data_IF_863636041759
#
_entry.id   IF_863636041759
#
_cell.length_a   1.000
_cell.length_b   1.000
_cell.length_c   1.000
_cell.angle_alpha   90.00
_cell.angle_beta   90.00
_cell.angle_gamma   90.00
#
_symmetry.space_group_name_H-M   'P 1'
#
loop_
_entity.id
_entity.type
_entity.pdbx_description
1 polymer ?
#
# COMPACT_ATOMS: atom_id res chain seq x y z
N UNK A 1 10.64 -5.18 17.12
CA UNK A 1 12.01 -4.38 17.97
C UNK A 1 11.81 -3.95 19.55
N UNK A 2 10.41 -3.82 19.67
CA UNK A 2 9.67 -3.38 20.92
C UNK A 2 9.63 -4.92 21.93
N UNK A 3 9.44 -6.19 21.28
CA UNK A 3 9.70 -7.08 22.06
C UNK A 3 11.11 -8.00 22.27
N UNK A 4 11.81 -6.74 21.65
CA UNK A 4 13.20 -7.66 21.69
C UNK A 4 14.01 -6.63 22.81
N UNK A 5 13.18 -6.29 22.92
CA UNK A 5 14.20 -4.66 24.10
C UNK A 5 13.58 -5.87 25.67
N UNK A 6 14.61 -5.67 26.43
CA UNK A 6 14.50 -6.25 27.66
C UNK A 6 14.26 -4.84 28.95
N UNK A 7 14.14 -3.66 28.34
CA UNK A 7 14.17 -2.62 29.58
C UNK A 7 12.57 -1.77 29.23
N UNK A 8 12.02 -2.06 30.30
CA UNK A 8 10.03 -1.29 30.24
C UNK A 8 10.16 -0.08 29.68
N UNK A 9 11.23 1.04 29.59
CA UNK A 9 11.27 2.14 29.39
C UNK A 9 11.42 2.32 27.94
N UNK A 10 11.93 1.32 27.10
CA UNK A 10 12.42 1.21 25.88
C UNK A 10 11.09 0.42 25.16
N UNK A 11 10.22 -0.32 25.71
CA UNK A 11 9.52 -0.48 25.14
C UNK A 11 8.40 -0.02 25.36
N UNK A 12 7.61 0.96 26.24
CA UNK A 12 7.22 1.94 26.21
C UNK A 12 7.30 2.92 24.99
N UNK A 13 9.07 3.34 24.83
CA UNK A 13 9.21 4.35 23.87
C UNK A 13 8.69 3.90 22.16
N UNK A 14 9.08 2.76 21.94
CA UNK A 14 9.10 2.25 20.90
C UNK A 14 7.35 1.87 20.51
N UNK A 15 6.85 1.60 21.55
CA UNK A 15 5.02 1.29 21.59
C UNK A 15 5.02 2.72 21.26
N UNK A 16 4.81 4.09 22.09
CA UNK A 16 4.61 5.52 21.70
C UNK A 16 4.72 5.90 20.56
N UNK A 17 5.92 5.48 20.07
CA UNK A 17 6.43 5.68 18.69
C UNK A 17 5.59 5.00 17.37
N UNK A 18 5.49 4.16 17.43
CA UNK A 18 4.55 3.17 16.82
C UNK A 18 2.85 3.38 16.42
N UNK A 19 2.46 3.81 17.71
CA UNK A 19 1.12 4.65 18.08
C UNK A 19 0.67 5.64 17.17
N UNK A 20 1.61 6.45 17.34
CA UNK A 20 2.37 8.02 16.64
C UNK A 20 2.73 7.55 15.30
N UNK A 21 3.17 6.59 14.60
CA UNK A 21 2.96 6.40 13.30
C UNK A 21 1.64 5.88 12.55
N UNK A 22 1.25 5.17 13.35
CA UNK A 22 -1.03 5.26 12.87
C UNK A 22 -1.13 5.86 13.40
N UNK A 23 -1.25 6.92 13.86
CA UNK A 23 -2.02 7.76 14.00
C UNK A 23 -1.96 8.92 13.14
N UNK A 24 -0.54 8.78 12.70
CA UNK A 24 0.15 9.99 11.39
C UNK A 24 -0.83 8.80 10.55
N UNK A 25 -0.44 7.73 9.71
CA UNK A 25 -1.32 7.41 8.79
C UNK A 25 -2.64 7.50 8.90
N UNK A 26 -3.22 7.22 10.04
CA UNK A 26 -4.66 7.37 9.91
C UNK A 26 -4.97 8.76 9.73
N UNK A 27 -4.57 10.00 10.01
CA UNK A 27 -4.69 11.79 9.64
C UNK A 27 -3.92 12.12 8.35
N UNK A 28 -3.35 11.12 7.69
CA UNK A 28 -2.66 11.33 6.40
C UNK A 28 -3.89 11.65 5.09
N UNK A 29 -4.89 11.27 5.29
CA UNK A 29 -5.90 11.25 3.99
C UNK A 29 -5.67 10.40 3.29
N UNK A 30 -4.83 9.83 3.21
CA UNK A 30 -4.58 8.52 1.63
C UNK A 30 -5.64 7.66 1.69
N UNK A 31 -6.38 7.02 1.03
CA UNK A 31 -6.86 5.70 1.06
C UNK A 31 -5.19 4.54 0.38
N UNK A 32 -4.38 5.34 -0.36
CA UNK A 32 -3.48 4.29 -1.01
C UNK A 32 -2.54 4.09 0.08
N UNK A 33 -2.60 4.73 1.19
CA UNK A 33 -1.63 4.57 2.54
C UNK A 33 -2.05 3.11 3.48
N UNK A 34 -3.62 3.26 3.28
CA UNK A 34 -4.44 2.50 4.64
C UNK A 34 -4.35 0.97 3.09
N UNK A 35 -4.61 1.14 2.25
CA UNK A 35 -4.44 -0.19 1.33
C UNK A 35 -3.09 -1.01 1.51
N UNK A 36 -1.76 -0.16 1.35
CA UNK A 36 -0.69 -0.26 1.43
C UNK A 36 -0.31 -1.05 2.72
N UNK A 37 -0.83 -0.80 4.00
CA UNK A 37 -0.52 -1.01 5.33
C UNK A 37 -1.82 -2.36 5.36
N UNK A 38 -2.82 -2.62 4.93
CA UNK A 38 -3.41 -3.39 4.85
C UNK A 38 -3.23 -4.62 4.32
N UNK A 39 -2.00 -4.54 3.08
CA UNK A 39 -1.74 -5.66 2.33
C UNK A 39 -0.28 -5.70 3.28
N UNK A 40 0.22 -5.08 3.69
CA UNK A 40 2.05 -5.30 4.62
C UNK A 40 1.29 -5.62 6.56
N UNK A 41 0.43 -5.77 6.31
CA UNK A 41 -0.09 -6.37 7.87
C UNK A 41 -1.07 -7.71 7.28
N UNK A 42 -1.65 -7.81 6.20
CA UNK A 42 -1.93 -9.49 5.54
C UNK A 42 -0.58 -10.11 5.66
N UNK A 43 0.30 -10.20 5.13
CA UNK A 43 1.47 -10.46 4.63
C UNK A 43 2.30 -10.84 6.16
N UNK A 44 2.49 -9.92 7.53
CA UNK A 44 2.45 -10.34 8.36
C UNK A 44 1.51 -10.94 9.35
N UNK A 45 0.62 -11.08 8.78
CA UNK A 45 -0.50 -11.96 9.73
C UNK A 45 0.26 -13.69 8.82
N UNK A 46 0.17 -13.63 7.71
CA UNK A 46 0.42 -14.68 7.04
C UNK A 46 1.79 -15.76 8.14
N UNK A 47 2.75 -14.39 7.94
CA UNK A 47 4.48 -14.79 8.94
C UNK A 47 4.29 -15.49 10.34
N UNK A 48 2.88 -14.68 10.94
CA UNK A 48 2.79 -15.22 12.17
C UNK A 48 1.89 -16.50 13.21
N UNK A 49 1.23 -16.70 11.78
CA UNK A 49 -0.01 -18.26 11.65
C UNK A 49 0.41 -19.43 12.71
N UNK A 50 1.90 -19.77 12.31
CA UNK A 50 2.62 -20.34 12.65
C UNK A 50 3.11 -20.22 13.88
N UNK A 51 2.85 -19.20 14.75
CA UNK A 51 3.73 -18.95 15.90
C UNK A 51 2.79 -18.67 16.83
N UNK A 52 2.64 -18.70 17.93
CA UNK A 52 1.42 -18.25 18.57
C UNK A 52 1.87 -16.79 19.33
N UNK A 53 3.39 -16.75 19.94
CA UNK A 53 3.62 -15.64 20.42
C UNK A 53 4.03 -14.74 19.18
N UNK A 54 3.79 -15.11 18.06
CA UNK A 54 4.01 -13.51 16.73
C UNK A 54 2.79 -13.38 16.54
N UNK A 55 1.15 -14.44 16.69
CA UNK A 55 0.40 -14.07 16.11
C UNK A 55 0.11 -12.92 17.51
N UNK A 56 0.40 -13.15 19.20
CA UNK A 56 0.32 -12.27 19.72
C UNK A 56 0.61 -10.87 19.55
N UNK A 57 1.61 -10.84 18.98
CA UNK A 57 2.35 -9.53 19.30
C UNK A 57 1.50 -8.85 17.42
N UNK A 58 1.07 -9.51 16.83
CA UNK A 58 0.47 -8.87 15.48
C UNK A 58 -0.61 -8.53 15.76
N UNK A 59 -1.51 -9.34 17.23
CA UNK A 59 -3.14 -9.19 17.54
C UNK A 59 -2.92 -7.19 18.26
N UNK A 60 -1.41 -7.69 18.87
CA UNK A 60 -1.09 -6.34 19.61
C UNK A 60 -1.03 -5.12 18.91
N UNK A 61 -0.28 -5.26 17.43
CA UNK A 61 -0.12 -4.08 17.00
C UNK A 61 -1.49 -3.88 16.35
N UNK A 62 -2.26 -4.42 15.71
CA UNK A 62 -3.35 -4.24 15.31
C UNK A 62 -4.42 -3.26 16.43
N UNK A 63 -4.49 -3.76 18.26
CA UNK A 63 -5.00 -2.82 18.89
C UNK A 63 -4.32 -1.25 18.77
N UNK A 64 -2.93 -1.18 18.66
CA UNK A 64 -2.43 -0.31 18.69
C UNK A 64 -2.88 0.67 17.64
N UNK A 65 -2.84 -0.13 16.49
CA UNK A 65 -3.78 0.54 15.19
C UNK A 65 -4.65 1.57 15.28
N UNK A 66 -5.78 0.44 16.08
CA UNK A 66 -7.47 0.86 15.78
C UNK A 66 -7.08 1.38 17.36
N UNK A 67 -6.71 1.40 18.31
CA UNK A 67 -6.51 3.00 19.57
C UNK A 67 -5.98 4.13 18.89
N UNK A 68 -4.90 3.64 18.04
CA UNK A 68 -4.60 5.18 17.35
C UNK A 68 -5.83 6.47 16.73
N UNK A 69 -6.50 5.26 15.73
CA UNK A 69 -7.81 5.45 14.99
C UNK A 69 -9.05 5.97 16.22
N UNK A 70 -8.70 5.80 17.30
CA UNK A 70 -9.82 5.97 18.25
C UNK A 70 -9.69 7.06 18.64
N UNK A 71 -8.28 7.25 19.02
CA UNK A 71 -7.71 8.23 20.07
C UNK A 71 -7.99 10.38 18.65
N UNK A 72 -7.64 9.46 17.43
CA UNK A 72 -7.77 10.51 16.56
C UNK A 72 -9.16 11.15 16.22
N UNK A 73 -10.03 10.00 16.16
CA UNK A 73 -11.53 10.00 15.99
C UNK A 73 -12.17 11.35 17.10
N UNK A 74 -11.47 11.04 18.49
CA UNK A 74 -12.03 11.63 19.87
C UNK A 74 -11.21 13.18 19.76
N UNK A 75 -9.63 13.46 19.21
CA UNK A 75 -9.50 14.51 18.89
C UNK A 75 -9.95 15.29 17.60
N UNK A 76 -10.10 14.61 16.83
CA UNK A 76 -11.30 15.33 15.95
C UNK A 76 -12.66 15.84 15.99
N UNK A 77 -13.22 14.73 17.16
CA UNK A 77 -14.57 15.26 17.44
C UNK A 77 -14.31 16.07 18.77
N UNK A 78 -13.25 16.93 19.45
CA UNK A 78 -13.23 18.08 20.27
C UNK A 78 -12.70 19.41 19.70
N UNK A 79 -12.55 18.87 17.90
CA UNK A 79 -11.79 20.00 17.24
C UNK A 79 -10.33 20.39 18.07
N UNK A 80 -9.74 19.95 18.62
CA UNK A 80 -7.74 19.99 18.75
C UNK A 80 -6.92 20.28 17.46
N UNK A 81 -7.65 20.22 16.65
CA UNK A 81 -6.94 20.41 15.35
C UNK A 81 -7.41 21.74 15.16
N UNK A 82 -5.68 22.52 14.70
CA UNK A 82 -6.24 23.69 13.96
C UNK A 82 -6.89 24.44 12.72
N UNK A 83 -7.05 22.93 11.83
CA UNK A 83 -7.68 23.50 10.81
C UNK A 83 -8.74 21.86 10.51
N UNK A 84 -9.58 22.02 9.90
CA UNK A 84 -10.06 21.35 9.61
C UNK A 84 -9.48 20.29 8.66
N UNK A 85 -9.73 18.43 9.38
CA UNK A 85 -9.18 17.73 8.78
C UNK A 85 -9.92 17.06 7.88
N UNK A 86 -9.54 17.41 6.53
CA UNK A 86 -10.45 16.94 5.38
C UNK A 86 -10.02 15.61 4.94
N UNK A 87 -10.51 14.53 5.28
CA UNK A 87 -11.01 13.46 5.05
C UNK A 87 -11.39 12.68 4.30
N UNK A 88 -11.25 11.81 3.67
CA UNK A 88 -11.79 11.32 2.55
C UNK A 88 -12.12 9.39 2.84
N UNK A 89 -13.03 9.14 2.12
CA UNK A 89 -12.91 7.78 1.99
C UNK A 89 -12.95 6.11 3.32
N UNK A 90 -11.82 5.43 3.17
CA UNK A 90 -11.44 4.55 4.13
C UNK A 90 -11.08 5.64 5.67
N UNK A 91 -10.46 6.45 5.00
CA UNK A 91 -9.62 7.07 6.43
C UNK A 91 -10.85 8.08 7.32
N UNK A 92 -11.54 8.78 6.38
CA UNK A 92 -12.94 9.22 7.12
C UNK A 92 -13.69 8.28 7.84
N UNK A 93 -14.06 7.07 7.55
CA UNK A 93 -14.63 6.10 8.22
C UNK A 93 -13.92 5.43 9.17
N UNK A 94 -12.42 4.75 8.67
CA UNK A 94 -12.28 4.87 10.29
C UNK A 94 -11.70 5.81 11.35
N UNK A 95 -11.76 7.18 11.00
CA UNK A 95 -11.26 8.43 12.11
C UNK A 95 -12.15 8.85 12.69
N UNK A 96 -13.85 8.29 11.97
CA UNK A 96 -14.53 9.60 12.40
C UNK A 96 -16.07 9.21 12.84
N UNK A 97 -16.27 7.37 12.35
CA UNK A 97 -17.06 6.77 12.83
C UNK A 97 -17.23 5.97 13.94
N UNK A 98 -18.27 5.08 14.37
CA UNK A 98 -17.83 4.13 15.68
C UNK A 98 -17.04 3.13 15.22
N UNK A 99 -16.90 2.61 13.42
CA UNK A 99 -15.78 1.84 13.19
C UNK A 99 -14.39 1.73 13.84
N UNK A 100 -13.40 2.77 14.99
CA UNK A 100 -12.84 3.28 15.21
C UNK A 100 -13.35 2.57 16.79
N UNK A 101 -14.01 2.73 17.61
CA UNK A 101 -14.41 1.79 18.80
C UNK A 101 -14.66 0.26 18.76
N UNK A 102 -15.83 0.22 17.52
CA UNK A 102 -16.36 -1.10 17.16
C UNK A 102 -14.29 -2.09 16.54
N UNK A 103 -13.33 -1.89 16.03
CA UNK A 103 -12.33 -2.29 14.98
C UNK A 103 -11.36 -2.31 16.87
N UNK A 104 -11.31 -1.16 17.77
CA UNK A 104 -10.63 -1.54 19.26
C UNK A 104 -10.93 -2.08 19.89
N UNK A 105 -12.25 -3.07 19.89
CA UNK A 105 -13.00 -3.76 21.04
C UNK A 105 -12.36 -4.94 19.99
N UNK A 106 -13.32 -4.96 19.15
CA UNK A 106 -12.45 -6.54 18.43
C UNK A 106 -11.31 -6.60 18.06
N UNK A 107 -10.45 -5.92 18.43
CA UNK A 107 -8.72 -6.59 17.96
C UNK A 107 -8.72 -7.13 19.15
N UNK A 108 -8.91 -6.35 20.93
CA UNK A 108 -8.60 -6.28 21.66
C UNK A 108 -9.28 -7.75 22.73
N UNK A 109 -10.53 -8.40 22.05
CA UNK A 109 -11.20 -9.69 21.91
C UNK A 109 -10.03 -10.44 21.89
N UNK A 110 -9.97 -10.38 20.33
CA UNK A 110 -8.99 -11.56 19.21
C UNK A 110 -7.77 -11.40 20.15
N UNK A 111 -6.97 -10.32 20.53
CA UNK A 111 -5.91 -10.53 21.35
C UNK A 111 -5.78 -11.54 22.80
N UNK A 112 -7.09 -10.66 23.54
CA UNK A 112 -7.33 -11.84 24.73
C UNK A 112 -7.27 -13.17 24.50
N UNK A 113 -8.69 -13.52 23.30
CA UNK A 113 -8.37 -14.66 22.73
C UNK A 113 -7.48 -15.98 22.69
N UNK A 114 -6.05 -14.86 21.46
CA UNK A 114 -5.05 -15.68 21.18
C UNK A 114 -4.26 -16.11 22.68
N UNK A 115 -3.88 -14.73 23.56
CA UNK A 115 -3.30 -14.58 24.85
C UNK A 115 -3.54 -15.79 25.52
N UNK A 116 -4.93 -16.16 25.75
CA UNK A 116 -5.20 -17.51 26.54
C UNK A 116 -5.35 -18.70 25.45
N UNK A 117 -5.36 -19.38 24.37
CA UNK A 117 -5.57 -20.18 23.68
C UNK A 117 -3.55 -20.58 23.70
N UNK A 118 -3.17 -19.68 23.93
CA UNK A 118 -1.59 -19.70 24.01
C UNK A 118 -0.95 -20.11 25.21
N UNK A 119 -1.64 -19.82 26.32
CA UNK A 119 -1.27 -20.13 27.72
C UNK A 119 -1.55 -21.23 28.00
N UNK A 120 -3.17 -22.16 27.28
CA UNK A 120 -3.55 -22.87 27.30
C UNK A 120 -3.15 -24.55 26.34
N UNK A 121 -1.88 -23.87 25.39
CA UNK A 121 -1.16 -24.46 24.77
C UNK A 121 -2.04 -25.27 23.32
N UNK A 122 -3.83 -24.34 23.61
CA UNK A 122 -4.47 -24.63 22.55
C UNK A 122 -4.33 -23.74 21.48
N UNK A 123 -3.48 -23.36 20.69
CA UNK A 123 -3.15 -22.28 19.46
C UNK A 123 -4.02 -22.94 18.53
N UNK A 124 -4.98 -22.41 17.59
CA UNK A 124 -5.46 -23.22 16.55
C UNK A 124 -4.58 -22.94 15.08
N UNK A 125 -3.61 -23.53 14.82
CA UNK A 125 -2.25 -22.75 13.96
C UNK A 125 -3.35 -23.26 12.87
N UNK A 126 -3.90 -24.64 12.44
CA UNK A 126 -4.39 -24.98 11.58
C UNK A 126 -5.93 -24.00 11.11
N UNK A 127 -6.95 -23.88 11.77
CA UNK A 127 -7.89 -23.33 11.60
C UNK A 127 -7.29 -21.71 10.79
N UNK A 128 -6.48 -20.90 11.63
CA UNK A 128 -5.83 -19.68 10.86
C UNK A 128 -4.77 -19.89 9.97
N UNK A 129 -4.61 -20.97 9.25
CA UNK A 129 -3.80 -20.90 8.14
C UNK A 129 -4.63 -21.16 7.55
N UNK A 130 -6.01 -21.96 7.56
CA UNK A 130 -6.83 -22.32 6.37
C UNK A 130 -7.46 -20.51 5.83
N UNK A 131 -7.79 -20.07 7.67
CA UNK A 131 -8.40 -18.44 7.12
C UNK A 131 -7.24 -17.69 6.11
N UNK A 132 -6.32 -17.93 6.82
CA UNK A 132 -5.02 -16.58 5.85
C UNK A 132 -5.09 -17.57 4.66
N UNK A 133 -4.86 -19.03 4.27
CA UNK A 133 -4.88 -19.27 2.46
C UNK A 133 -6.20 -18.79 2.02
N UNK A 134 -7.56 -18.91 2.63
CA UNK A 134 -8.62 -18.44 1.73
C UNK A 134 -8.81 -17.25 1.71
N UNK A 135 -8.11 -16.12 2.12
CA UNK A 135 -8.47 -15.05 1.67
C UNK A 135 -7.44 -14.36 1.09
N UNK A 136 -6.13 -14.86 1.22
CA UNK A 136 -5.07 -15.03 0.28
C UNK A 136 -5.21 -15.54 -1.18
N UNK A 137 -6.73 -16.35 -1.70
CA UNK A 137 -7.03 -16.80 -3.08
C UNK A 137 -8.26 -15.64 -3.08
N UNK A 138 -9.19 -15.54 -2.19
CA UNK A 138 -10.40 -14.67 -2.13
C UNK A 138 -10.44 -13.16 -2.80
N UNK A 139 -9.14 -12.27 -2.12
CA UNK A 139 -9.12 -11.24 -1.87
C UNK A 139 -8.53 -10.95 -3.64
N UNK A 140 -7.27 -11.37 -4.00
CA UNK A 140 -6.74 -10.89 -5.43
C UNK A 140 -7.81 -11.61 -6.05
N UNK A 141 -8.77 -12.41 -6.61
CA UNK A 141 -9.77 -13.30 -7.07
C UNK A 141 -10.94 -12.13 -7.17
N UNK A 142 -11.44 -12.27 -6.26
CA UNK A 142 -12.32 -10.57 -6.34
C UNK A 142 -11.63 -8.93 -6.85
N UNK A 143 -10.58 -8.45 -6.43
CA UNK A 143 -9.84 -7.96 -7.35
C UNK A 143 -9.83 -7.84 -8.85
N UNK A 144 -9.19 -9.20 -9.29
CA UNK A 144 -9.51 -9.16 -10.81
C UNK A 144 -10.66 -9.63 -11.08
N UNK A 145 -12.23 -9.74 -10.38
CA UNK A 145 -13.20 -9.94 -11.06
C UNK A 145 -13.68 -8.68 -11.07
N UNK A 146 -13.55 -7.57 -9.92
CA UNK A 146 -13.71 -5.62 -9.89
C UNK A 146 -13.23 -5.21 -11.34
N UNK A 147 -11.72 -5.26 -10.94
CA UNK A 147 -11.19 -4.81 -12.74
C UNK A 147 -11.60 -5.69 -13.97
N UNK A 148 -12.09 -6.69 -13.90
CA UNK A 148 -12.79 -7.05 -15.13
C UNK A 148 -14.70 -6.28 -15.47
N UNK A 149 -15.03 -6.53 -14.31
CA UNK A 149 -16.56 -5.59 -14.70
C UNK A 149 -16.42 -4.78 -14.60
N UNK A 150 -15.29 -3.42 -14.20
CA UNK A 150 -15.36 -2.29 -14.14
C UNK A 150 -14.95 -2.13 -15.81
N UNK A 151 -13.94 -2.81 -16.93
CA UNK A 151 -13.40 -3.04 -17.69
C UNK A 151 -14.28 -3.25 -18.76
N UNK A 152 -14.91 -4.34 -18.98
CA UNK A 152 -16.30 -4.89 -19.61
C UNK A 152 -17.52 -3.72 -19.67
N UNK A 153 -17.70 -3.07 -18.26
CA UNK A 153 -18.69 -1.77 -17.89
C UNK A 153 -18.44 -0.31 -19.00
N UNK A 154 -16.83 -0.13 -19.15
CA UNK A 154 -16.08 0.79 -19.80
C UNK A 154 -16.68 0.54 -20.95
N UNK A 155 -16.13 -1.01 -21.81
CA UNK A 155 -16.14 -1.31 -23.22
C UNK A 155 -17.57 -1.11 -23.89
N UNK A 156 -18.61 -1.44 -22.51
CA UNK A 156 -19.88 -1.76 -23.02
C UNK A 156 -20.70 -0.14 -22.68
N UNK A 157 -19.98 0.68 -22.71
CA UNK A 157 -20.62 1.88 -22.36
C UNK A 157 -21.87 2.14 -21.11
N UNK A 158 -21.09 1.74 -19.72
CA UNK A 158 -22.12 1.96 -18.44
C UNK A 158 -23.22 0.29 -18.91
N UNK A 159 -23.34 -0.20 -19.62
CA UNK A 159 -24.50 -1.60 -19.68
C UNK A 159 -24.32 -2.51 -18.76
N UNK A 160 -23.41 -2.20 -17.66
CA UNK A 160 -23.53 -3.42 -16.26
C UNK A 160 -24.61 -2.42 -15.53
N UNK A 161 -24.37 -0.98 -15.50
CA UNK A 161 -24.76 -0.11 -14.62
C UNK A 161 -25.77 0.83 -15.22
N UNK A 162 -26.94 0.48 -15.80
CA UNK A 162 -28.03 0.90 -16.07
C UNK A 162 -28.30 1.98 -15.00
N UNK A 163 -28.24 3.27 -15.48
CA UNK A 163 -29.51 4.31 -14.37
C UNK A 163 -28.56 4.79 -12.81
N UNK A 164 -27.16 4.38 -13.10
CA UNK A 164 -25.95 4.50 -11.91
C UNK A 164 -25.60 6.28 -12.46
N UNK A 165 -26.44 7.24 -12.14
CA UNK A 165 -25.72 8.43 -12.73
C UNK A 165 -25.21 9.23 -11.67
N UNK A 166 -24.77 8.86 -10.11
CA UNK A 166 -24.47 9.03 -9.40
C UNK A 166 -22.88 9.36 -9.44
N UNK A 167 -22.22 10.69 -9.74
CA UNK A 167 -20.73 10.91 -10.33
C UNK A 167 -19.22 9.97 -8.92
N UNK A 168 -20.22 9.60 -7.88
CA UNK A 168 -19.38 9.12 -7.18
C UNK A 168 -18.73 7.85 -7.27
N UNK A 169 -19.84 7.21 -7.33
CA UNK A 169 -20.29 5.95 -7.98
C UNK A 169 -19.89 5.06 -8.96
N UNK A 170 -20.12 6.20 -10.02
CA UNK A 170 -19.83 5.82 -11.64
C UNK A 170 -18.02 5.99 -11.74
N UNK A 171 -17.16 6.66 -10.87
CA UNK A 171 -15.58 7.01 -10.79
C UNK A 171 -15.18 5.66 -10.89
N UNK A 172 -16.08 4.79 -9.91
CA UNK A 172 -15.29 3.50 -9.87
C UNK A 172 -15.94 2.44 -10.34
N UNK A 173 -16.72 2.34 -11.72
CA UNK A 173 -17.42 1.19 -11.87
C UNK A 173 -16.83 1.59 -13.34
N UNK A 174 -16.54 2.65 -13.81
CA UNK A 174 -16.09 3.04 -15.00
C UNK A 174 -14.98 3.40 -15.27
N UNK A 175 -14.39 3.23 -16.26
CA UNK A 175 -12.75 3.37 -16.22
C UNK A 175 -12.88 4.90 -16.75
N UNK A 176 -12.55 5.74 -15.96
CA UNK A 176 -12.68 7.13 -16.88
C UNK A 176 -11.63 8.16 -16.10
N UNK A 177 -11.36 9.95 -16.32
CA UNK A 177 -10.36 10.32 -16.67
C UNK A 177 -10.30 10.60 -14.79
N UNK A 178 -11.88 10.49 -14.28
CA UNK A 178 -11.90 9.85 -12.75
C UNK A 178 -11.91 9.10 -12.03
N UNK A 179 -11.44 8.08 -12.60
CA UNK A 179 -11.50 6.71 -11.82
C UNK A 179 -10.22 6.93 -11.11
N UNK A 180 -10.28 6.02 -9.81
CA UNK A 180 -9.44 6.41 -8.73
C UNK A 180 -9.27 7.47 -8.57
N UNK A 181 -9.87 8.50 -7.72
CA UNK A 181 -9.66 9.76 -7.65
C UNK A 181 -8.50 10.28 -8.11
N UNK A 182 -9.21 10.16 -9.59
CA UNK A 182 -8.54 11.31 -10.59
C UNK A 182 -7.47 10.58 -11.17
N UNK A 183 -6.76 9.00 -10.90
CA UNK A 183 -5.86 8.83 -11.55
C UNK A 183 -5.93 8.01 -12.93
N UNK A 184 -7.34 7.92 -12.96
CA UNK A 184 -7.23 7.25 -14.55
C UNK A 184 -6.94 7.98 -15.39
N UNK A 185 -7.24 9.94 -15.86
CA UNK A 185 -6.72 10.77 -16.27
C UNK A 185 -4.77 10.23 -17.00
N UNK A 186 -4.42 10.43 -15.31
CA UNK A 186 -2.86 10.34 -15.54
C UNK A 186 -2.11 8.83 -15.93
N UNK A 187 -2.82 7.79 -15.47
CA UNK A 187 -2.66 6.45 -16.08
C UNK A 187 -2.67 6.42 -17.68
N UNK A 188 -4.13 6.78 -17.99
CA UNK A 188 -4.61 6.63 -19.67
C UNK A 188 -3.65 7.66 -19.98
N UNK A 189 -2.77 8.56 -20.01
CA UNK A 189 -1.98 9.34 -20.42
C UNK A 189 -0.74 8.57 -20.72
N UNK A 190 0.07 7.99 -19.20
CA UNK A 190 1.20 7.28 -19.28
C UNK A 190 1.17 6.21 -20.30
N UNK A 191 -0.04 5.36 -19.71
CA UNK A 191 -0.16 4.23 -20.82
C UNK A 191 -0.25 4.35 -22.54
N UNK A 192 -0.76 5.65 -22.67
CA UNK A 192 -0.70 6.28 -23.90
C UNK A 192 0.11 6.32 -24.49
N UNK A 193 1.45 7.19 -23.98
CA UNK A 193 2.32 7.69 -24.00
C UNK A 193 3.63 6.91 -24.48
N UNK A 194 3.35 5.48 -23.61
CA UNK A 194 4.07 4.54 -24.16
C UNK A 194 3.73 3.91 -25.35
N UNK A 195 2.50 3.70 -25.29
CA UNK A 195 2.07 2.79 -26.70
C UNK A 195 2.36 3.89 -27.95
N UNK A 196 2.11 5.06 -27.87
CA UNK A 196 2.28 5.73 -29.08
C UNK A 196 4.10 6.23 -29.16
N UNK A 197 5.06 5.91 -28.07
CA UNK A 197 6.13 5.32 -28.55
C UNK A 197 6.97 4.68 -29.49
N UNK A 198 7.96 5.05 -30.15
CA UNK A 198 8.68 3.97 -30.89
C UNK A 198 8.93 2.57 -30.18
N UNK A 199 9.80 1.93 -31.43
CA UNK A 199 10.23 0.36 -30.81
C UNK A 199 11.58 0.44 -29.63
N UNK A 200 12.24 1.68 -30.23
CA UNK A 200 13.16 1.85 -28.75
C UNK A 200 13.36 2.31 -27.90
N UNK A 201 11.96 3.27 -27.79
CA UNK A 201 11.76 3.91 -26.88
C UNK A 201 10.77 3.08 -25.86
N UNK A 202 9.94 1.79 -26.46
CA UNK A 202 9.15 0.96 -25.63
C UNK A 202 10.68 -0.04 -24.89
N UNK A 203 11.21 -0.17 -25.33
CA UNK A 203 12.56 -0.84 -24.76
C UNK A 203 13.65 -0.14 -23.83
N UNK A 204 13.87 1.11 -24.03
CA UNK A 204 14.80 1.68 -23.33
C UNK A 204 14.52 2.94 -22.28
N UNK A 205 13.01 3.22 -23.11
CA UNK A 205 12.13 4.28 -21.97
C UNK A 205 12.65 5.53 -22.87
N UNK A 206 12.35 6.75 -22.47
CA UNK A 206 11.77 8.28 -23.06
C UNK A 206 13.17 9.34 -22.27
N UNK A 207 13.44 7.92 -21.33
CA UNK A 207 14.13 9.24 -21.10
C UNK A 207 13.94 9.49 -19.11
N UNK A 208 15.02 9.15 -18.36
CA UNK A 208 14.56 9.27 -16.31
C UNK A 208 13.50 10.61 -16.74
N UNK A 209 12.68 10.72 -16.09
CA UNK A 209 11.95 12.35 -15.59
C UNK A 209 11.59 12.70 -17.09
N UNK A 210 11.66 11.79 -18.22
CA UNK A 210 11.22 12.41 -19.28
C UNK A 210 10.24 12.61 -19.83
N UNK A 211 9.20 12.29 -19.07
CA UNK A 211 7.85 11.54 -19.34
C UNK A 211 7.37 13.11 -19.70
N UNK A 212 7.17 14.16 -19.20
CA UNK A 212 6.38 15.48 -19.66
C UNK A 212 7.30 16.20 -20.56
N UNK A 213 8.35 16.36 -21.01
CA UNK A 213 9.11 16.48 -22.54
C UNK A 213 8.61 15.94 -23.13
N UNK A 214 8.77 14.39 -23.42
CA UNK A 214 8.10 13.35 -24.71
C UNK A 214 6.71 14.00 -24.74
N UNK A 215 5.68 13.90 -24.17
CA UNK A 215 4.52 14.31 -23.90
C UNK A 215 4.12 15.54 -25.05
N UNK A 216 5.06 16.45 -24.20
CA UNK A 216 4.81 17.70 -24.99
C UNK A 216 5.61 17.83 -26.28
N UNK A 217 6.45 17.46 -26.39
CA UNK A 217 7.40 17.41 -27.95
C UNK A 217 6.75 16.53 -28.96
N UNK A 218 6.72 14.86 -28.53
CA UNK A 218 6.81 13.74 -29.28
C UNK A 218 5.51 13.57 -29.29
N UNK A 219 4.71 13.86 -28.17
CA UNK A 219 3.35 13.21 -27.96
C UNK A 219 2.28 12.99 -29.66
N UNK A 220 1.29 12.63 -29.60
CA UNK A 220 0.40 13.05 -30.96
C UNK A 220 -0.48 14.32 -30.47
N UNK A 221 -1.03 14.71 -31.07
CA UNK A 221 -1.77 16.04 -31.11
C UNK A 221 -3.12 15.25 -30.66
N UNK A 222 -3.74 14.30 -30.65
CA UNK A 222 -4.52 13.74 -29.58
C UNK A 222 -4.18 13.43 -28.16
N UNK A 223 -2.77 13.23 -28.09
CA UNK A 223 -2.18 12.75 -26.60
C UNK A 223 -1.85 14.08 -25.82
N UNK A 224 -1.32 14.66 -26.55
CA UNK A 224 -1.38 16.57 -26.31
C UNK A 224 -2.51 17.63 -25.53
N UNK A 225 -3.50 17.02 -26.37
CA UNK A 225 -4.89 17.76 -26.35
C UNK A 225 -5.31 17.33 -25.13
N UNK A 226 -5.38 16.11 -24.81
CA UNK A 226 -6.16 15.20 -23.95
C UNK A 226 -5.25 15.45 -22.86
N UNK A 227 -4.09 16.01 -22.33
CA UNK A 227 -3.31 16.35 -21.34
C UNK A 227 -3.27 17.70 -20.75
N UNK A 228 -3.47 18.60 -21.90
CA UNK A 228 -3.94 20.13 -21.46
C UNK A 228 -5.29 19.95 -21.02
N UNK A 229 -6.37 19.42 -21.89
CA UNK A 229 -7.69 19.66 -21.20
C UNK A 229 -8.23 19.12 -19.92
N UNK A 230 -6.98 18.24 -19.49
CA UNK A 230 -7.31 17.56 -18.09
C UNK A 230 -6.40 18.35 -17.18
N UNK A 231 -5.01 18.65 -17.50
CA UNK A 231 -4.41 19.58 -16.61
C UNK A 231 -3.79 20.94 -16.81
N UNK A 232 -4.92 21.53 -17.31
CA UNK A 232 -4.68 22.88 -17.58
C UNK A 232 -3.62 23.76 -18.01
N UNK A 233 -2.84 23.22 -18.59
CA UNK A 233 -1.17 23.58 -18.65
C UNK A 233 -0.23 22.96 -17.36
N UNK A 234 -0.99 22.19 -15.87
CA UNK A 234 -0.14 21.58 -15.58
C UNK A 234 0.93 20.60 -15.78
N UNK A 235 2.26 20.95 -15.76
CA UNK A 235 3.22 20.27 -15.88
C UNK A 235 3.00 18.58 -15.72
N UNK A 236 2.20 17.39 -16.11
CA UNK A 236 2.55 16.04 -15.84
C UNK A 236 3.82 15.22 -15.89
N UNK A 237 4.04 15.59 -14.56
CA UNK A 237 5.81 14.86 -14.88
C UNK A 237 5.97 13.57 -14.42
N UNK A 238 4.88 12.88 -14.02
CA UNK A 238 4.61 11.59 -13.34
C UNK A 238 3.07 11.00 -13.47
N UNK A 239 2.49 9.49 -14.39
CA UNK A 239 1.91 9.02 -13.90
C UNK A 239 0.66 8.71 -12.58
N UNK A 240 1.77 9.01 -11.60
CA UNK A 240 0.71 8.87 -10.43
C UNK A 240 0.72 7.09 -10.11
N UNK A 241 1.56 6.90 -10.51
CA UNK A 241 1.61 4.94 -10.17
C UNK A 241 3.12 5.18 -11.29
N UNK A 242 3.85 4.28 -9.93
CA UNK A 242 5.53 4.05 -10.17
C UNK A 242 6.05 3.50 -11.23
N UNK A 243 4.88 1.96 -11.38
CA UNK A 243 5.70 0.95 -12.84
C UNK A 243 4.94 1.46 -13.84
N UNK A 244 4.14 2.50 -14.00
CA UNK A 244 3.74 2.98 -14.99
C UNK A 244 4.80 4.03 -15.08
N UNK A 245 5.15 5.09 -14.44
CA UNK A 245 6.27 6.09 -14.87
C UNK A 245 7.76 4.90 -15.46
N UNK A 246 8.31 4.31 -14.72
CA UNK A 246 9.05 3.59 -14.78
C UNK A 246 9.32 2.99 -16.59
N UNK A 247 8.12 2.33 -16.54
CA UNK A 247 7.92 1.62 -18.33
C UNK A 247 7.85 2.81 -19.08
N UNK A 248 7.25 3.95 -18.56
CA UNK A 248 7.49 4.78 -19.78
C UNK A 248 9.45 5.36 -19.91
N UNK A 249 9.73 6.17 -18.76
CA UNK A 249 11.14 6.43 -18.60
C UNK A 249 12.29 5.71 -19.05
N UNK A 250 11.96 4.48 -18.64
CA UNK A 250 13.56 3.74 -18.92
C UNK A 250 13.20 2.49 -19.37
N UNK A 251 11.56 2.31 -20.10
CA UNK A 251 11.09 1.40 -20.59
C UNK A 251 10.74 -0.53 -19.98
N UNK A 252 10.78 -1.24 -21.35
CA UNK A 252 10.43 -2.52 -20.63
C UNK A 252 11.49 -3.35 -19.68
N UNK A 253 12.99 -3.05 -20.56
CA UNK A 253 13.72 -3.37 -19.63
C UNK A 253 14.33 -3.04 -18.12
N UNK A 254 14.36 -1.88 -18.35
CA UNK A 254 14.54 -1.06 -17.12
C UNK A 254 12.83 -1.27 -15.76
N UNK A 255 11.75 -1.50 -16.56
CA UNK A 255 11.03 -2.52 -15.98
C UNK A 255 11.03 -3.38 -14.90
N UNK A 256 11.82 -4.16 -16.21
CA UNK A 256 11.70 -5.58 -15.36
C UNK A 256 12.61 -5.73 -14.56
N UNK A 257 13.93 -5.09 -14.74
CA UNK A 257 14.92 -5.04 -13.85
C UNK A 257 14.43 -4.45 -12.62
N UNK A 258 13.84 -3.11 -12.56
CA UNK A 258 13.50 -2.46 -11.45
C UNK A 258 11.92 -3.63 -10.39
N UNK A 259 11.26 -4.30 -11.40
CA UNK A 259 10.35 -5.21 -10.71
C UNK A 259 11.10 -6.45 -10.39
N UNK A 260 12.23 -6.95 -10.86
CA UNK A 260 13.27 -7.87 -10.39
C UNK A 260 13.83 -7.88 -9.22
N UNK A 261 14.35 -6.60 -8.77
CA UNK A 261 14.79 -5.76 -7.90
C UNK A 261 14.21 -6.25 -6.59
N UNK A 262 12.99 -5.20 -6.62
CA UNK A 262 11.81 -5.48 -5.69
C UNK A 262 11.43 -6.77 -5.22
N UNK A 263 10.65 -7.50 -6.31
CA UNK A 263 10.49 -8.89 -6.27
C UNK A 263 11.63 -9.98 -5.54
N UNK A 264 12.58 -9.39 -5.93
CA UNK A 264 13.95 -10.27 -5.40
C UNK A 264 14.32 -10.03 -3.97
N UNK A 265 14.19 -8.87 -3.29
CA UNK A 265 14.37 -8.32 -2.01
C UNK A 265 13.29 -8.82 -0.83
N UNK A 266 11.47 -8.83 -1.53
CA UNK A 266 10.63 -8.82 -0.75
C UNK A 266 10.39 -10.58 -1.07
N UNK A 267 10.80 -11.12 -1.50
CA UNK A 267 10.84 -12.78 -1.09
C UNK A 267 11.83 -13.16 -0.79
N UNK A 268 13.11 -12.54 -0.88
CA UNK A 268 14.21 -13.05 0.06
C UNK A 268 14.09 -12.72 1.67
N UNK A 269 13.94 -11.33 1.72
CA UNK A 269 13.75 -10.63 2.92
C UNK A 269 12.55 -11.40 3.86
N UNK A 270 11.26 -11.65 3.35
CA UNK A 270 10.63 -12.47 3.94
C UNK A 270 10.22 -13.71 4.26
N UNK A 271 11.30 -15.14 3.25
CA UNK A 271 12.18 -16.12 3.64
C UNK A 271 12.76 -15.95 4.73
N UNK A 272 13.67 -15.01 4.57
CA UNK A 272 14.59 -15.36 5.77
C UNK A 272 14.29 -14.93 6.98
N UNK A 273 13.25 -13.70 7.00
CA UNK A 273 12.41 -13.02 7.87
C UNK A 273 11.50 -14.47 8.56
N UNK A 274 11.57 -15.48 8.34
CA UNK A 274 11.30 -16.74 9.74
C UNK A 274 12.12 -16.80 10.88
N UNK A 275 13.24 -16.53 10.57
CA UNK A 275 14.64 -16.71 11.35
C UNK A 275 14.96 -15.50 11.80
N UNK A 276 14.85 -14.82 11.28
CA UNK A 276 15.70 -13.09 11.20
C UNK A 276 14.44 -12.35 11.17
N UNK A 277 13.97 -11.51 12.26
CA UNK A 277 13.19 -11.06 12.30
C UNK A 277 13.12 -9.31 11.84
N UNK A 278 14.55 -9.21 12.04
CA UNK A 278 14.68 -7.54 11.67
C UNK A 278 15.02 -7.56 9.90
N UNK A 279 15.16 -8.89 9.26
CA UNK A 279 15.38 -9.00 7.96
C UNK A 279 13.27 -8.99 7.42
N UNK A 280 13.00 -9.72 8.03
CA UNK A 280 11.45 -9.76 8.18
C UNK A 280 11.05 -8.76 7.98
N UNK A 281 11.10 -7.46 8.72
CA UNK A 281 10.85 -6.13 8.55
C UNK A 281 11.35 -5.24 7.39
N UNK A 282 12.46 -5.61 7.22
CA UNK A 282 13.07 -5.09 6.04
C UNK A 282 12.12 -5.33 4.82
N UNK A 283 11.81 -6.53 4.69
CA UNK A 283 10.90 -7.39 3.85
C UNK A 283 9.55 -6.63 3.92
N UNK A 284 9.05 -6.55 4.68
CA UNK A 284 7.54 -5.56 4.95
C UNK A 284 7.92 -4.25 4.54
N UNK A 285 8.72 -3.52 4.61
CA UNK A 285 9.03 -2.14 4.26
C UNK A 285 9.26 -1.92 3.19
N UNK A 286 9.92 -3.00 2.13
CA UNK A 286 10.12 -2.69 0.86
C UNK A 286 8.90 -3.38 0.07
N UNK A 287 7.47 -4.25 0.64
CA UNK A 287 6.81 -4.59 0.10
C UNK A 287 5.95 -3.53 0.06
N UNK A 288 6.06 -3.09 1.15
CA UNK A 288 4.87 -1.79 1.59
C UNK A 288 5.21 -0.54 0.83
N UNK A 289 6.31 0.29 0.92
CA UNK A 289 6.85 0.70 -0.66
C UNK A 289 6.15 0.33 -2.25
N UNK A 290 6.77 -0.52 -2.34
CA UNK A 290 5.86 -1.37 -3.47
C UNK A 290 4.78 -1.36 -3.84
N UNK A 291 4.08 -1.82 -3.30
CA UNK A 291 2.54 -1.47 -3.07
C UNK A 291 2.01 -0.13 -3.07
N UNK A 292 2.33 1.08 -2.21
CA UNK A 292 1.94 2.23 -2.28
C UNK A 292 2.47 2.74 -3.67
N UNK A 293 3.29 2.51 -4.48
CA UNK A 293 3.63 3.40 -6.06
C UNK A 293 3.05 2.64 -6.80
N UNK A 294 1.92 1.55 -6.86
CA UNK A 294 1.09 1.42 -7.71
C UNK A 294 -0.05 2.48 -7.81
N UNK A 295 0.41 3.57 -6.77
CA UNK A 295 -0.90 3.76 -6.64
C UNK A 295 -0.21 5.67 -6.69
N UNK A 296 1.03 6.13 -6.29
CA UNK A 296 1.86 6.94 -6.04
C UNK A 296 2.99 6.73 -6.96
N UNK A 297 4.02 7.74 -6.70
CA UNK A 297 5.03 7.97 -7.74
C UNK A 297 5.97 8.13 -6.71
N UNK A 298 7.58 7.83 -7.63
CA UNK A 298 8.56 7.76 -6.46
C UNK A 298 9.29 9.06 -5.82
N UNK A 299 9.50 9.45 -4.69
CA UNK A 299 9.71 10.97 -4.01
C UNK A 299 11.20 10.40 -3.47
N UNK A 300 12.07 11.72 -3.58
CA UNK A 300 13.36 11.53 -3.26
C UNK A 300 13.79 10.79 -2.34
N UNK A 301 12.99 11.30 -0.99
CA UNK A 301 12.85 10.70 0.35
C UNK A 301 12.91 9.83 0.56
N UNK A 302 11.98 8.91 0.32
CA UNK A 302 11.49 7.49 0.07
C UNK A 302 12.03 6.43 -0.02
N UNK A 303 12.29 6.78 -1.66
CA UNK A 303 13.23 5.80 -2.30
C UNK A 303 14.55 5.65 -2.05
N UNK A 304 15.28 6.86 -1.31
CA UNK A 304 17.16 7.08 -0.30
C UNK A 304 16.70 5.84 0.69
N UNK A 305 15.32 6.10 1.71
CA UNK A 305 15.06 5.23 2.68
C UNK A 305 14.98 3.33 2.62
N UNK A 306 14.41 3.39 1.18
CA UNK A 306 13.70 1.72 0.98
C UNK A 306 15.36 1.36 0.75
N UNK A 307 16.01 1.97 -0.05
CA UNK A 307 17.88 1.37 -0.49
C UNK A 307 18.34 1.29 0.36
N UNK A 308 18.42 2.10 1.73
CA UNK A 308 18.72 1.87 2.79
C UNK A 308 18.70 0.78 3.37
N UNK A 309 17.28 0.69 3.48
CA UNK A 309 16.41 -1.23 4.02
C UNK A 309 16.97 -2.20 3.49
N UNK A 310 16.81 -1.97 2.19
CA UNK A 310 17.64 -3.08 1.32
C UNK A 310 18.87 -3.20 1.41
N UNK A 311 20.10 -2.16 1.98
CA UNK A 311 21.26 -2.71 2.01
C UNK A 311 21.26 -2.90 3.92
N UNK A 312 20.77 -2.71 4.48
CA UNK A 312 20.57 -3.13 5.67
C UNK A 312 19.82 -4.65 5.76
N UNK A 313 18.71 -5.01 5.10
CA UNK A 313 18.30 -6.15 5.23
C UNK A 313 19.56 -7.53 4.25
N UNK A 314 19.95 -7.09 3.42
CA UNK A 314 21.34 -7.77 2.73
C UNK A 314 22.05 -7.77 3.48
N UNK A 315 22.48 -7.02 4.29
CA UNK A 315 23.84 -7.51 5.39
C UNK A 315 23.34 -7.86 6.45
N UNK A 316 22.20 -8.17 7.03
CA UNK A 316 21.78 -8.64 8.06
C UNK A 316 21.26 -9.94 7.76
N UNK A 317 20.55 -10.32 6.42
CA UNK A 317 20.60 -11.52 5.86
C UNK A 317 21.81 -12.23 5.64
N UNK A 318 22.79 -11.83 5.23
CA UNK A 318 24.11 -12.56 4.81
C UNK A 318 25.05 -12.64 6.24
N UNK A 319 24.64 -11.91 7.47
CA UNK A 319 25.51 -12.19 8.58
C UNK A 319 25.46 -13.78 9.31
N UNK A 320 25.68 -14.14 10.02
CA UNK A 320 25.90 -15.16 10.78
C UNK A 320 25.36 -15.00 12.19
N UNK A 321 24.32 -16.20 12.27
CA UNK A 321 23.17 -16.01 13.22
C UNK A 321 23.74 -15.72 14.74
N UNK A 322 24.74 -15.77 14.93
CA UNK A 322 25.47 -15.08 16.13
C UNK A 322 25.58 -14.09 16.32
N UNK A 323 25.38 -12.87 15.09
CA UNK A 323 25.59 -11.48 14.93
C UNK A 323 23.99 -10.24 14.66
N UNK A 324 23.15 -12.10 14.87
CA UNK A 324 21.28 -10.89 14.31
C UNK A 324 20.76 -11.14 16.06
#
# INVERSE_FOLDING_TARGET
LWRMEEMTWKKLLLMAYVTIGFASLATQGSSSGIVTFAVAMFVLFGMSVRDSGRMEVFWQEMTMFSAACLITCVLRRLNIFSRELILEGITDLLTFSIAGIFMTILSGIILYWIHRTRVRRSYPEKLLHRIYCGIAIAVPVMILLVLLLTLINTVTGGALTPGITDPEVTKWLTFNVSWGSARGGTWAAGARCFWEADFLHKIFGVGPDCLYAFLSNEGSVGLQTMVNDRFGGNRLTNAHNEWLTVLVDIGVLGLISYAGMMITAIRDFLRAGENKMLVGACGICVLAYTVNNMFSFQQVMNISTVFVIMGIGENLRSAPERCV
#
